data_IF_101494612311
#
_entry.id   IF_101494612311
#
_cell.length_a   1.000
_cell.length_b   1.000
_cell.length_c   1.000
_cell.angle_alpha   90.00
_cell.angle_beta   90.00
_cell.angle_gamma   90.00
#
_symmetry.space_group_name_H-M   'P 1'
#
loop_
_entity.id
_entity.type
_entity.pdbx_description
1 polymer ?
#
# COMPACT_ATOMS: atom_id res chain seq x y z
N UNK A 1 6.38 -21.78 0.55
CA UNK A 1 7.94 -21.56 0.08
C UNK A 1 7.99 -20.64 0.81
N UNK A 2 9.43 -20.30 0.98
CA UNK A 2 9.63 -19.18 1.62
C UNK A 2 10.09 -18.14 0.68
N UNK A 3 9.78 -17.05 0.50
CA UNK A 3 9.68 -15.46 -0.59
C UNK A 3 11.21 -15.39 -1.05
N UNK A 4 11.41 -15.59 -1.94
CA UNK A 4 12.99 -15.46 -2.09
C UNK A 4 13.11 -13.79 -2.03
N UNK A 5 14.69 -13.62 -1.41
CA UNK A 5 15.12 -12.63 -1.85
C UNK A 5 15.41 -12.05 -3.75
N UNK A 6 15.46 -10.98 -4.20
CA UNK A 6 15.50 -10.64 -5.59
C UNK A 6 16.48 -9.60 -5.80
N UNK A 7 17.26 -9.53 -6.49
CA UNK A 7 18.13 -8.20 -6.86
C UNK A 7 17.16 -6.97 -7.19
N UNK A 8 17.13 -6.21 -7.27
CA UNK A 8 16.49 -4.89 -7.20
C UNK A 8 15.89 -4.63 -8.36
N UNK A 9 14.34 -4.16 -9.13
CA UNK A 9 13.98 -4.25 -9.78
C UNK A 9 13.49 -2.97 -10.05
N UNK A 10 13.76 -2.09 -11.24
CA UNK A 10 13.25 -0.52 -11.50
C UNK A 10 11.63 -0.90 -11.69
N UNK A 11 11.58 -1.84 -11.86
CA UNK A 11 10.08 -1.37 -12.07
C UNK A 11 9.10 -1.43 -10.72
N UNK A 12 9.72 -1.91 -9.31
CA UNK A 12 9.10 -1.70 -8.31
C UNK A 12 8.92 -0.27 -8.01
N UNK A 13 9.69 0.78 -8.69
CA UNK A 13 9.03 1.86 -8.92
C UNK A 13 8.10 2.35 -9.97
N UNK A 14 7.88 1.65 -10.58
CA UNK A 14 6.64 2.11 -11.54
C UNK A 14 5.65 1.46 -11.31
N UNK A 15 5.63 0.49 -10.54
CA UNK A 15 4.63 -0.31 -10.00
C UNK A 15 4.29 0.63 -8.38
N UNK A 16 4.72 1.09 -7.68
CA UNK A 16 4.84 1.99 -6.96
C UNK A 16 3.87 3.00 -7.20
N UNK A 17 4.64 4.18 -8.20
CA UNK A 17 3.99 4.98 -9.07
C UNK A 17 2.81 4.84 -9.58
N UNK A 18 1.98 3.48 -10.09
CA UNK A 18 0.51 3.71 -10.46
C UNK A 18 -0.28 3.40 -9.61
N UNK A 19 0.24 2.43 -8.47
CA UNK A 19 -0.48 2.25 -7.39
C UNK A 19 -0.79 3.38 -6.40
N UNK A 20 0.41 4.46 -6.35
CA UNK A 20 0.12 5.99 -5.85
C UNK A 20 -0.78 6.24 -6.60
N UNK A 21 -0.90 6.67 -7.51
CA UNK A 21 -2.14 7.25 -8.47
C UNK A 21 -3.67 7.14 -8.26
N UNK A 22 -3.33 5.36 -8.54
CA UNK A 22 -5.10 4.88 -8.44
C UNK A 22 -5.66 5.17 -6.55
N UNK A 23 -4.31 4.99 -5.13
CA UNK A 23 -4.59 5.34 -4.23
C UNK A 23 -5.33 6.78 -4.06
N UNK A 24 -4.47 7.75 -4.23
CA UNK A 24 -4.61 9.37 -4.47
C UNK A 24 -5.86 9.65 -5.38
N UNK A 25 -6.59 8.91 -6.25
CA UNK A 25 -7.79 9.01 -6.74
C UNK A 25 -8.80 9.00 -5.99
N UNK A 26 -8.64 7.39 -5.11
CA UNK A 26 -9.86 7.00 -4.54
C UNK A 26 -9.71 7.80 -3.30
N UNK A 27 -9.13 8.36 -2.79
CA UNK A 27 -8.34 8.84 -1.78
C UNK A 27 -8.58 10.48 -1.31
N UNK A 28 -9.17 10.68 -2.55
CA UNK A 28 -8.70 12.32 -2.82
C UNK A 28 -10.15 13.26 -1.86
N UNK A 29 -10.51 12.72 -1.17
CA UNK A 29 -11.07 13.60 -0.18
C UNK A 29 -10.38 13.87 1.36
N UNK A 30 -8.93 13.16 1.29
CA UNK A 30 -8.58 12.80 2.31
C UNK A 30 -7.32 13.88 2.43
N UNK A 31 -6.94 14.46 3.38
CA UNK A 31 -5.34 15.15 3.81
C UNK A 31 -4.72 13.72 3.68
N UNK A 32 -3.58 13.31 2.67
CA UNK A 32 -2.66 11.91 2.76
C UNK A 32 -1.59 12.57 1.95
N UNK A 33 -0.48 11.80 2.96
CA UNK A 33 0.62 11.25 1.57
C UNK A 33 1.10 10.06 1.39
N UNK A 34 0.87 9.44 0.43
CA UNK A 34 1.46 8.50 -0.14
C UNK A 34 3.02 7.82 -0.21
N UNK A 35 3.67 7.17 0.43
CA UNK A 35 5.28 7.00 0.28
C UNK A 35 5.78 5.72 0.20
N UNK A 36 6.61 5.39 -0.69
CA UNK A 36 7.14 3.78 -1.28
C UNK A 36 8.17 4.04 0.49
N UNK A 37 8.20 2.45 1.40
CA UNK A 37 9.29 2.53 2.34
C UNK A 37 9.50 1.11 1.94
N UNK A 38 10.78 0.76 2.86
CA UNK A 38 11.43 -0.82 2.84
C UNK A 38 12.33 -0.74 2.22
N UNK A 39 12.31 -2.16 1.51
CA UNK A 39 13.88 -2.82 1.06
C UNK A 39 13.64 -2.21 -0.51
N UNK A 40 12.09 -2.45 -0.87
CA UNK A 40 12.14 -2.12 -2.34
C UNK A 40 11.96 -0.57 -2.71
N UNK A 41 11.96 0.04 -1.86
CA UNK A 41 12.13 1.86 -2.30
C UNK A 41 13.87 1.93 -2.53
N UNK A 42 14.59 1.19 -1.88
CA UNK A 42 16.01 1.59 -2.18
C UNK A 42 16.37 1.17 -3.20
N UNK A 43 16.78 1.88 -4.43
CA UNK A 43 17.71 1.45 -5.52
C UNK A 43 18.96 0.28 -5.02
N UNK A 44 18.89 -0.81 -5.75
CA UNK A 44 20.49 -1.41 -6.19
C UNK A 44 19.92 -2.69 -4.81
N UNK A 45 19.06 -2.44 -3.90
CA UNK A 45 19.33 -3.36 -2.47
C UNK A 45 18.58 -4.16 -2.82
N UNK A 46 18.77 -5.69 -2.87
CA UNK A 46 17.99 -6.39 -2.78
C UNK A 46 16.74 -7.16 -2.14
N UNK A 47 14.98 -7.34 -2.69
CA UNK A 47 14.67 -7.05 -1.41
C UNK A 47 13.46 -8.27 -1.76
N UNK A 48 12.88 -9.12 -1.30
CA UNK A 48 11.45 -9.79 -1.44
C UNK A 48 10.72 -8.87 -2.57
N UNK A 49 10.03 -9.28 -3.49
CA UNK A 49 9.19 -8.67 -4.38
C UNK A 49 8.03 -8.04 -3.78
N UNK A 50 7.94 -7.42 -2.50
CA UNK A 50 6.42 -6.82 -1.93
C UNK A 50 6.84 -5.34 -1.98
N UNK A 51 5.91 -4.71 -2.21
CA UNK A 51 5.93 -3.04 -2.24
C UNK A 51 5.65 -3.04 -0.51
N UNK A 52 6.32 -1.77 0.43
CA UNK A 52 5.92 -1.58 1.34
C UNK A 52 5.23 -0.14 1.68
N UNK A 53 3.88 0.14 1.63
CA UNK A 53 3.51 1.47 0.97
C UNK A 53 2.90 2.00 2.67
N UNK A 54 3.16 3.59 2.92
CA UNK A 54 3.02 4.11 3.82
C UNK A 54 2.04 5.43 3.20
N UNK A 55 0.17 5.29 3.77
CA UNK A 55 -0.21 6.40 3.81
C UNK A 55 -0.45 7.01 5.12
N UNK A 56 0.21 8.33 5.38
CA UNK A 56 0.08 9.29 6.41
C UNK A 56 -1.00 10.32 5.98
N UNK A 57 -1.97 9.60 7.04
CA UNK A 57 -3.16 10.51 7.49
C UNK A 57 -3.06 12.12 8.97
N UNK A 58 -3.11 12.89 7.84
CA UNK A 58 -3.10 13.77 8.32
C UNK A 58 -4.03 14.20 9.52
N UNK A 59 -5.30 13.80 9.16
CA UNK A 59 -6.43 14.00 10.34
C UNK A 59 -6.96 12.82 10.86
N UNK A 60 -6.22 12.40 12.19
CA UNK A 60 -6.34 10.81 12.44
C UNK A 60 -8.07 10.57 12.53
N UNK A 61 -8.52 11.28 12.99
CA UNK A 61 -10.30 11.16 12.38
C UNK A 61 -10.84 10.67 12.06
N UNK A 62 -10.23 10.48 10.73
CA UNK A 62 -10.88 10.29 9.44
C UNK A 62 -10.46 9.43 9.34
N UNK A 63 -9.63 8.42 10.13
CA UNK A 63 -9.59 6.85 9.80
C UNK A 63 -10.11 6.02 9.85
N UNK A 64 -11.68 6.75 10.29
CA UNK A 64 -12.96 5.08 9.77
C UNK A 64 -13.02 5.03 8.45
N UNK A 65 -13.04 6.27 8.56
CA UNK A 65 -13.76 6.97 6.64
C UNK A 65 -12.59 6.49 5.57
N UNK A 66 -11.46 5.91 6.13
CA UNK A 66 -10.70 5.81 5.40
C UNK A 66 -10.91 4.69 5.08
N UNK A 67 -10.62 3.98 6.37
CA UNK A 67 -11.00 2.08 6.48
C UNK A 67 -12.14 2.09 5.41
N UNK A 68 -12.76 2.65 5.66
CA UNK A 68 -14.48 1.94 4.91
C UNK A 68 -13.60 1.65 3.25
N UNK A 69 -13.14 3.04 2.79
CA UNK A 69 -12.71 3.17 1.02
C UNK A 69 -11.69 2.28 0.97
N UNK A 70 -10.83 2.06 2.11
CA UNK A 70 -9.90 0.40 1.25
C UNK A 70 -10.21 -0.71 1.59
N UNK A 71 -11.61 -0.85 2.15
CA UNK A 71 -11.95 -1.96 2.71
C UNK A 71 -13.14 -2.24 0.83
N UNK A 72 -13.24 -1.02 0.60
CA UNK A 72 -14.25 -1.28 -0.50
C UNK A 72 -13.48 -1.54 -1.74
N UNK A 73 -12.19 -1.24 -2.03
CA UNK A 73 -11.47 -1.32 -2.97
C UNK A 73 -10.49 -2.84 -3.16
N UNK A 74 -10.84 -3.18 -1.88
CA UNK A 74 -10.47 -4.65 -1.77
C UNK A 74 -9.68 -5.04 -0.65
N UNK A 75 -8.72 -3.91 0.42
CA UNK A 75 -8.13 -4.46 1.26
C UNK A 75 -8.60 -4.75 2.23
N UNK A 76 -7.81 -5.78 3.39
CA UNK A 76 -8.86 -6.23 4.50
C UNK A 76 -7.99 -5.78 5.45
N UNK A 77 -8.42 -4.68 6.60
CA UNK A 77 -7.57 -4.35 8.02
C UNK A 77 -7.10 -5.46 8.55
N UNK A 78 -5.99 -5.11 9.53
CA UNK A 78 -5.34 -5.96 10.02
C UNK A 78 -5.09 -5.39 11.37
N UNK A 79 -5.42 -3.83 11.42
CA UNK A 79 -5.15 -3.21 12.80
C UNK A 79 -3.84 -3.14 12.98
N UNK A 80 -3.72 -2.73 14.77
CA UNK A 80 -2.41 -2.42 14.82
C UNK A 80 -1.69 -3.36 14.78
N UNK A 81 -0.46 -3.85 14.41
CA UNK A 81 0.51 -5.48 13.93
C UNK A 81 1.59 -4.85 14.98
N UNK A 82 1.55 -4.49 16.25
CA UNK A 82 2.90 -4.28 17.25
C UNK A 82 3.35 -3.04 17.18
N UNK A 83 2.37 -1.96 16.07
CA UNK A 83 3.31 -0.76 16.46
C UNK A 83 1.86 0.04 16.33
N UNK A 84 2.39 0.75 17.36
CA UNK A 84 0.73 1.71 18.27
C UNK A 84 0.76 2.72 16.83
N UNK A 85 -0.46 3.36 16.49
CA UNK A 85 -0.62 3.82 15.41
C UNK A 85 -0.34 3.98 14.04
N UNK A 86 0.07 2.59 13.92
CA UNK A 86 0.89 2.13 12.32
C UNK A 86 -0.47 0.87 11.63
N UNK A 87 -1.68 0.64 11.09
CA UNK A 87 -2.66 0.53 11.03
C UNK A 87 -2.02 -0.56 9.40
N UNK A 88 -2.65 -1.94 9.78
CA UNK A 88 -2.04 -2.77 8.62
C UNK A 88 -3.21 -3.08 7.51
N UNK A 89 -2.86 -2.79 6.09
CA UNK A 89 -3.51 -3.49 5.32
C UNK A 89 -3.25 -3.96 4.42
N UNK A 90 -3.67 -5.30 3.99
CA UNK A 90 -3.66 -6.59 3.50
C UNK A 90 -4.52 -6.55 1.88
N UNK A 91 -3.88 -6.78 0.69
CA UNK A 91 -4.53 -7.25 -0.33
C UNK A 91 -5.61 -8.53 -0.36
N UNK A 92 -6.85 -8.32 -0.55
CA UNK A 92 -7.40 -9.89 -0.82
C UNK A 92 -7.28 -10.33 -1.74
N UNK A 93 -6.83 -9.73 -3.02
CA UNK A 93 -6.55 -10.37 -4.39
C UNK A 93 -5.43 -9.65 -5.64
N UNK A 94 -5.08 -10.38 -6.30
CA UNK A 94 -4.04 -9.64 -7.33
C UNK A 94 -4.56 -8.32 -7.64
N UNK A 95 -6.03 -8.10 -7.80
CA UNK A 95 -7.08 -7.30 -8.04
C UNK A 95 -7.01 -6.35 -7.29
N UNK A 96 -6.37 -6.14 -5.89
CA UNK A 96 -6.75 -5.29 -5.16
C UNK A 96 -5.43 -4.09 -5.35
N UNK A 97 -5.91 -2.74 -5.48
CA UNK A 97 -7.23 -2.35 -5.49
C UNK A 97 -7.77 -2.20 -6.16
N UNK A 98 -9.05 -2.56 -6.23
CA UNK A 98 -10.20 -2.44 -7.31
C UNK A 98 -10.24 -1.52 -8.25
N UNK A 99 -10.00 -2.29 -9.66
CA UNK A 99 -10.45 -0.57 -10.49
C UNK A 99 -11.43 -1.36 -11.66
N UNK A 100 -12.24 -0.41 -12.90
CA UNK A 100 -12.90 -0.81 -13.68
C UNK A 100 -12.36 -1.52 -14.97
N UNK A 101 -11.02 -1.83 -14.53
CA UNK A 101 -10.22 -2.60 -15.24
C UNK A 101 -9.75 -3.85 -15.15
N UNK A 102 -9.82 -4.04 -13.84
CA UNK A 102 -8.88 -5.47 -13.73
C UNK A 102 -8.13 -5.49 -12.54
N UNK A 103 -7.41 -4.28 -13.00
CA UNK A 103 -5.76 -4.25 -13.36
C UNK A 103 -5.26 -5.19 -11.95
N UNK A 104 -3.97 -6.16 -12.36
CA UNK A 104 -3.68 -6.89 -11.54
C UNK A 104 -2.14 -6.01 -11.27
N UNK A 105 -1.92 -6.12 -9.70
CA UNK A 105 -0.59 -5.45 -8.91
C UNK A 105 0.28 -5.98 -8.72
N UNK A 106 1.27 -5.51 -8.82
CA UNK A 106 2.63 -5.72 -7.85
C UNK A 106 2.07 -6.43 -6.37
N UNK A 107 2.90 -7.48 -5.30
CA UNK A 107 1.85 -7.65 -4.26
C UNK A 107 2.76 -6.40 -3.47
N UNK A 108 1.73 -6.32 -2.25
CA UNK A 108 2.17 -4.87 -1.24
C UNK A 108 1.52 -5.09 -0.10
N UNK A 109 2.19 -4.73 0.94
CA UNK A 109 1.41 -4.13 1.85
C UNK A 109 1.39 -2.69 1.94
N UNK A 110 -0.04 -2.12 2.56
CA UNK A 110 0.07 -0.78 2.82
C UNK A 110 -0.39 -0.57 3.96
N UNK A 111 0.10 0.22 4.94
CA UNK A 111 0.09 0.84 6.07
C UNK A 111 -0.63 2.24 6.32
N UNK A 112 -1.55 2.39 7.17
CA UNK A 112 -1.88 3.84 7.43
C UNK A 112 -1.22 4.37 9.00
N UNK A 113 -0.91 5.64 8.75
CA UNK A 113 -0.26 6.14 10.09
C UNK A 113 -0.48 7.64 9.93
N UNK A 114 0.00 8.36 11.54
CA UNK A 114 -0.39 9.66 11.35
C UNK A 114 0.95 10.50 11.52
#
# INVERSE_FOLDING_TARGET
MPTLIQPYDPHWKTEFEQLKQVLSNELNDFEIDIQHVGSTAIPGLCAKPVLDVDIILHNKSMLEQLTVILERIGYVSKGEQGIEGRFAFRQRAVFTPITSTQQQWQAHHLYVCF
#
